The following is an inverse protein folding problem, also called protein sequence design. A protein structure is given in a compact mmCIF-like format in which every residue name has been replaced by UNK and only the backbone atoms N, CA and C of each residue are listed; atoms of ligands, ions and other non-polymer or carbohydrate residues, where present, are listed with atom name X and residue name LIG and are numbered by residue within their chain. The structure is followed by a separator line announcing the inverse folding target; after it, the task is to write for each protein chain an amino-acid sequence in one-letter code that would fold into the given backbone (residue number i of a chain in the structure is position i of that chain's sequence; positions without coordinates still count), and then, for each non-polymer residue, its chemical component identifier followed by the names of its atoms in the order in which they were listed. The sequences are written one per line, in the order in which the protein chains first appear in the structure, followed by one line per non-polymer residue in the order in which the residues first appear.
data_IF_610938368995
#
_entry.id   IF_610938368995
#
_cell.length_a   1.000
_cell.length_b   1.000
_cell.length_c   1.000
_cell.angle_alpha   90.00
_cell.angle_beta   90.00
_cell.angle_gamma   90.00
#
_symmetry.space_group_name_H-M   'P 1'
#
loop_
_entity.id
_entity.type
_entity.pdbx_description
1 polymer ?
#
# COMPACT_ATOMS: atom_id res chain seq x y z
N UNK A 1 1.36 48.03 -31.48
CA UNK A 1 1.16 46.72 -31.07
C UNK A 1 2.27 45.51 -31.25
N UNK A 2 3.11 44.47 -30.36
CA UNK A 2 4.03 44.15 -30.30
C UNK A 2 3.71 42.68 -30.18
N UNK A 3 3.73 41.62 -30.78
CA UNK A 3 3.55 40.41 -30.62
C UNK A 3 4.48 39.70 -30.15
N UNK A 4 4.27 38.71 -28.90
CA UNK A 4 5.16 38.34 -28.49
C UNK A 4 4.82 36.62 -28.39
N UNK A 5 5.52 36.27 -29.08
CA UNK A 5 4.99 34.62 -29.31
C UNK A 5 6.34 33.67 -28.42
N UNK A 6 5.82 32.59 -28.19
CA UNK A 6 6.23 31.51 -27.33
C UNK A 6 6.97 31.90 -25.44
N UNK A 7 6.38 30.70 -25.11
CA UNK A 7 7.22 29.71 -24.19
C UNK A 7 5.81 28.41 -23.78
N UNK A 8 6.07 27.15 -24.05
CA UNK A 8 5.98 25.92 -23.83
C UNK A 8 5.53 25.80 -21.84
N UNK A 9 4.50 24.48 -22.33
CA UNK A 9 3.62 24.14 -21.66
C UNK A 9 4.92 23.18 -20.71
N UNK A 10 5.03 23.47 -19.18
CA UNK A 10 5.82 22.92 -18.69
C UNK A 10 4.95 22.18 -18.07
N UNK A 11 4.74 20.34 -18.38
CA UNK A 11 4.10 19.28 -17.95
C UNK A 11 5.00 19.06 -16.53
N UNK A 12 4.72 19.49 -15.55
CA UNK A 12 5.49 18.93 -14.60
C UNK A 12 5.57 17.78 -14.59
N UNK A 13 5.93 17.07 -15.01
CA UNK A 13 6.38 15.77 -14.80
C UNK A 13 7.54 15.30 -13.32
N UNK A 14 6.77 16.21 -12.12
CA UNK A 14 6.91 15.53 -10.78
C UNK A 14 7.07 13.95 -11.15
N UNK A 15 8.44 13.99 -10.91
CA UNK A 15 8.79 12.79 -10.40
C UNK A 15 8.40 12.56 -9.16
N UNK A 16 7.73 10.94 -8.81
CA UNK A 16 7.78 10.39 -7.61
C UNK A 16 8.77 10.16 -6.45
N UNK A 17 9.45 11.63 -5.99
CA UNK A 17 10.06 11.81 -4.79
C UNK A 17 9.26 12.13 -4.12
N UNK A 18 8.20 11.12 -3.71
CA UNK A 18 7.72 10.77 -2.63
C UNK A 18 8.01 9.49 -1.88
N UNK A 19 8.96 9.29 -0.81
CA UNK A 19 8.70 8.76 0.22
C UNK A 19 9.38 7.41 0.27
N UNK A 20 10.04 7.05 0.53
CA UNK A 20 10.87 5.69 0.56
C UNK A 20 10.31 5.54 1.79
N UNK A 21 10.63 6.31 3.04
CA UNK A 21 10.69 6.38 4.38
C UNK A 21 9.14 6.59 4.75
N UNK A 22 8.38 7.28 4.68
CA UNK A 22 7.32 7.28 4.63
C UNK A 22 6.15 6.06 4.47
N UNK A 23 6.49 5.40 3.07
CA UNK A 23 6.10 4.43 2.86
C UNK A 23 6.98 3.10 3.90
N UNK A 24 7.84 2.80 4.43
CA UNK A 24 8.24 2.36 4.88
C UNK A 24 7.21 2.37 6.64
N UNK A 25 7.03 3.06 6.37
CA UNK A 25 6.58 3.94 7.93
C UNK A 25 4.71 3.35 7.95
N UNK A 26 4.03 3.61 6.72
CA UNK A 26 3.28 3.17 6.39
C UNK A 26 2.65 1.63 6.64
N UNK A 27 3.39 0.77 6.19
CA UNK A 27 3.74 -0.74 6.22
C UNK A 27 4.26 -1.14 7.21
N UNK A 28 4.94 -0.47 8.38
CA UNK A 28 4.84 -0.61 9.42
C UNK A 28 3.59 -0.93 10.36
N UNK A 29 2.93 0.29 10.14
CA UNK A 29 1.30 0.55 10.74
C UNK A 29 0.71 -0.40 10.40
N UNK A 30 0.40 -0.55 9.54
CA UNK A 30 -0.41 -1.24 9.05
C UNK A 30 -0.07 -3.15 9.81
N UNK A 31 1.22 -3.56 9.87
CA UNK A 31 1.87 -4.75 9.89
C UNK A 31 1.14 -4.96 11.45
N UNK A 32 1.42 -3.69 12.21
CA UNK A 32 1.27 -3.58 13.68
C UNK A 32 -0.29 -3.70 13.72
N UNK A 33 -1.25 -3.31 13.19
CA UNK A 33 -2.53 -3.12 12.95
C UNK A 33 -3.04 -4.59 13.21
N UNK A 34 -2.86 -5.25 11.88
CA UNK A 34 -2.85 -6.87 11.58
C UNK A 34 -2.33 -7.57 12.42
N UNK A 35 -1.33 -6.75 13.09
CA UNK A 35 -0.62 -8.21 14.78
C UNK A 35 -2.05 -8.13 15.75
N UNK A 36 -2.01 -6.78 16.09
CA UNK A 36 -3.10 -6.43 17.11
C UNK A 36 -4.53 -7.51 16.64
N UNK A 37 -4.79 -7.40 16.03
CA UNK A 37 -6.06 -8.01 14.85
C UNK A 37 -5.94 -9.50 14.90
N UNK A 38 -5.04 -10.10 15.00
CA UNK A 38 -4.39 -11.66 15.14
C UNK A 38 -4.44 -11.79 16.68
N UNK A 39 -3.84 -11.30 17.88
CA UNK A 39 -3.34 -11.30 19.01
C UNK A 39 -4.64 -11.03 19.36
N UNK A 40 -5.60 -10.43 19.39
CA UNK A 40 -7.26 -10.58 19.49
C UNK A 40 -8.27 -11.36 19.21
N UNK A 41 -7.52 -12.43 18.36
CA UNK A 41 -8.03 -13.72 17.78
C UNK A 41 -9.75 -12.96 17.10
N UNK A 42 -9.10 -11.98 16.60
CA UNK A 42 -10.47 -11.64 15.21
C UNK A 42 -10.56 -11.93 13.73
N UNK A 43 -8.44 -12.05 13.86
CA UNK A 43 -7.52 -12.67 12.19
C UNK A 43 -6.58 -13.58 12.44
N UNK A 44 -6.48 -14.64 11.36
CA UNK A 44 -5.45 -15.46 10.89
C UNK A 44 -4.59 -15.05 10.28
N UNK A 45 -3.68 -14.93 10.41
CA UNK A 45 -2.98 -14.85 9.29
C UNK A 45 -1.81 -16.33 8.93
N UNK A 46 -1.25 -15.99 7.42
CA UNK A 46 -0.72 -17.89 7.41
C UNK A 46 0.40 -16.83 6.00
N UNK A 47 1.92 -17.38 5.82
CA UNK A 47 2.50 -16.97 5.25
C UNK A 47 2.61 -18.01 3.52
N UNK A 48 1.94 -17.61 2.60
CA UNK A 48 2.35 -18.18 1.15
C UNK A 48 3.45 -18.22 0.70
N UNK A 49 3.77 -19.42 0.10
CA UNK A 49 5.06 -19.74 -1.05
C UNK A 49 5.57 -19.03 -1.36
N UNK A 50 5.03 -18.11 -2.19
CA UNK A 50 5.43 -16.83 -2.78
C UNK A 50 6.24 -15.67 -2.10
N UNK A 51 5.70 -16.00 -0.51
CA UNK A 51 5.85 -15.23 0.01
C UNK A 51 5.18 -13.52 1.03
N UNK A 52 4.03 -13.73 0.01
CA UNK A 52 2.81 -13.22 0.09
C UNK A 52 2.25 -13.40 1.78
N UNK A 53 1.00 -12.58 2.67
CA UNK A 53 0.59 -12.72 4.01
C UNK A 53 -0.37 -12.97 3.69
N UNK A 54 -0.89 -13.79 3.41
CA UNK A 54 -3.13 -14.42 3.72
C UNK A 54 -3.37 -13.90 5.44
N UNK A 55 -4.51 -13.03 4.72
CA UNK A 55 -5.01 -12.71 6.60
C UNK A 55 -6.66 -13.02 6.24
N UNK A 56 -7.00 -13.68 7.10
CA UNK A 56 -8.21 -14.30 7.41
C UNK A 56 -9.10 -13.70 8.12
N UNK A 57 -10.02 -12.88 8.26
CA UNK A 57 -10.88 -12.23 9.43
C UNK A 57 -11.58 -13.36 9.73
N UNK A 58 -12.54 -12.53 11.15
CA UNK A 58 -13.11 -13.46 11.72
C UNK A 58 -14.59 -13.35 11.03
N UNK A 59 -14.84 -12.36 10.25
CA UNK A 59 -16.03 -12.03 9.37
C UNK A 59 -15.91 -13.26 8.20
N UNK A 60 -14.76 -13.81 7.95
CA UNK A 60 -15.15 -14.77 6.86
C UNK A 60 -14.35 -14.01 5.51
N UNK A 61 -14.07 -12.36 5.97
CA UNK A 61 -13.18 -11.89 4.27
C UNK A 61 -11.76 -12.07 4.68
N UNK A 62 -11.50 -12.15 3.33
CA UNK A 62 -9.61 -13.39 3.00
C UNK A 62 -9.16 -11.77 2.72
N UNK A 63 -7.87 -11.40 2.56
CA UNK A 63 -7.15 -10.46 2.12
C UNK A 63 -5.88 -10.96 1.85
N UNK A 64 -5.07 -10.89 0.58
CA UNK A 64 -3.86 -10.99 0.42
C UNK A 64 -2.60 -9.57 0.46
N UNK A 65 -1.69 -10.01 1.67
CA UNK A 65 -1.20 -8.90 1.68
C UNK A 65 0.36 -8.93 0.89
N UNK A 66 -0.04 -8.85 -0.79
CA UNK A 66 1.76 -8.43 -1.03
C UNK A 66 2.54 -7.76 -0.91
N UNK A 67 3.40 -7.44 -1.63
CA UNK A 67 4.71 -6.96 -1.81
C UNK A 67 4.05 -5.41 -1.63
N UNK A 68 3.57 -4.62 -2.68
CA UNK A 68 3.24 -3.60 -3.12
C UNK A 68 1.90 -3.22 -2.70
N UNK A 69 0.95 -4.10 -2.36
CA UNK A 69 -0.51 -3.60 -2.67
C UNK A 69 -1.38 -4.97 -1.87
N UNK A 70 -2.68 -4.56 -1.01
CA UNK A 70 -3.49 -5.59 -0.75
C UNK A 70 -4.46 -5.70 -1.41
N UNK A 71 -4.76 -7.02 -1.31
CA UNK A 71 -5.76 -7.53 -2.20
C UNK A 71 -6.86 -8.21 -1.78
N UNK A 72 -8.37 -7.75 -1.82
CA UNK A 72 -9.27 -9.04 -1.06
C UNK A 72 -9.67 -9.63 -2.23
N UNK A 73 -9.93 -11.04 -1.72
CA UNK A 73 -10.40 -12.55 -2.49
C UNK A 73 -11.67 -12.83 -1.38
N UNK A 74 -12.14 -12.05 -0.96
CA UNK A 74 -13.53 -13.15 -0.75
C UNK A 74 -14.14 -12.48 0.14
#
# INVERSE_FOLDING_TARGET
MRAMARSSTSGANVPPSGNVAQQEDAKSHVLAAIGELVDEGKAEWSRGESGEIELRLVSGEVFVLGEVAVTRVG
#
